data_IF_020738313704
#
_entry.id   IF_020738313704
#
_cell.length_a   1.000
_cell.length_b   1.000
_cell.length_c   1.000
_cell.angle_alpha   90.00
_cell.angle_beta   90.00
_cell.angle_gamma   90.00
#
_symmetry.space_group_name_H-M   'P 1'
#
loop_
_entity.id
_entity.type
_entity.pdbx_description
1 polymer ?
#
# COMPACT_ATOMS: atom_id res chain seq x y z
N UNK A 1 -8.93 10.27 10.52
CA UNK A 1 -7.83 8.75 10.41
C UNK A 1 -8.67 7.58 10.95
N UNK A 2 -8.37 6.35 10.65
CA UNK A 2 -8.63 5.48 11.10
C UNK A 2 -7.87 4.48 11.67
N UNK A 3 -6.79 5.29 12.43
CA UNK A 3 -5.71 4.54 13.41
C UNK A 3 -6.71 3.60 14.05
N UNK A 4 -7.83 3.24 14.66
CA UNK A 4 -8.18 2.48 15.52
C UNK A 4 -8.80 1.37 14.97
N UNK A 5 -9.09 1.61 13.74
CA UNK A 5 -8.60 0.32 12.87
C UNK A 5 -7.80 -0.74 12.70
N UNK A 6 -6.63 -0.53 12.49
CA UNK A 6 -5.68 -0.73 13.02
C UNK A 6 -5.06 -1.56 14.61
N UNK A 7 -5.59 -0.74 15.56
CA UNK A 7 -5.55 -0.60 17.02
C UNK A 7 -6.24 -2.56 16.69
N UNK A 8 -7.73 -2.20 16.62
CA UNK A 8 -8.57 -3.11 16.48
C UNK A 8 -8.07 -4.82 16.23
N UNK A 9 -7.23 -4.29 14.74
CA UNK A 9 -6.69 -5.31 13.86
C UNK A 9 -5.38 -6.09 15.03
N UNK A 10 -4.21 -5.13 15.32
CA UNK A 10 -3.65 -6.01 16.00
C UNK A 10 -4.04 -6.58 17.55
N UNK A 11 -4.71 -6.81 17.97
CA UNK A 11 -5.58 -7.76 18.94
C UNK A 11 -5.88 -8.88 18.50
N UNK A 12 -6.22 -9.53 17.39
CA UNK A 12 -6.37 -10.52 17.11
C UNK A 12 -5.10 -11.79 16.68
N UNK A 13 -4.04 -11.01 16.14
CA UNK A 13 -3.06 -12.33 16.46
C UNK A 13 -1.86 -11.89 16.38
N UNK A 14 -0.84 -11.48 17.42
CA UNK A 14 0.01 -11.25 17.49
C UNK A 14 1.07 -11.23 16.79
N UNK A 15 1.69 -12.54 16.07
CA UNK A 15 2.91 -13.01 15.33
C UNK A 15 1.83 -12.32 13.85
N UNK A 16 0.80 -12.23 13.08
CA UNK A 16 1.16 -12.14 11.98
C UNK A 16 0.79 -10.26 11.81
N UNK A 17 0.98 -9.70 12.93
CA UNK A 17 0.47 -8.51 13.27
C UNK A 17 1.89 -7.83 13.36
N UNK A 18 2.87 -8.34 13.07
CA UNK A 18 4.22 -7.91 13.67
C UNK A 18 4.79 -8.02 11.79
N UNK A 19 3.99 -9.00 11.28
CA UNK A 19 4.51 -8.58 9.59
C UNK A 19 3.41 -7.70 8.50
N UNK A 20 2.08 -7.60 8.96
CA UNK A 20 1.15 -7.05 8.09
C UNK A 20 0.47 -5.77 8.82
N UNK A 21 0.39 -5.05 7.61
CA UNK A 21 0.10 -3.15 8.03
C UNK A 21 -1.09 -2.92 6.83
N UNK A 22 -2.32 -2.34 6.83
CA UNK A 22 -3.33 -1.84 6.02
C UNK A 22 -3.72 -0.78 6.45
N UNK A 23 -3.58 0.34 6.03
CA UNK A 23 -4.01 1.91 6.05
C UNK A 23 -5.28 2.11 5.04
N UNK A 24 -5.88 2.23 5.69
CA UNK A 24 -7.13 2.53 5.01
C UNK A 24 -7.89 4.36 5.30
N UNK A 25 -8.53 4.54 4.38
CA UNK A 25 -8.61 6.08 4.26
C UNK A 25 -9.97 5.98 4.00
N UNK A 26 -10.71 6.34 5.13
CA UNK A 26 -12.24 6.46 5.02
C UNK A 26 -12.83 7.74 5.03
N UNK A 27 -14.03 8.51 3.91
CA UNK A 27 -14.61 9.53 3.84
C UNK A 27 -15.95 9.52 4.13
N UNK A 28 -16.49 10.51 4.33
CA UNK A 28 -17.83 10.84 4.94
C UNK A 28 -18.27 10.33 3.69
N UNK A 29 -19.56 9.92 3.70
CA UNK A 29 -20.66 9.63 2.78
C UNK A 29 -22.18 10.68 3.11
N UNK A 30 -23.25 10.24 2.08
CA UNK A 30 -24.76 10.59 2.60
C UNK A 30 -24.66 10.06 3.78
N UNK A 31 -25.41 10.52 4.80
CA UNK A 31 -26.37 10.44 5.95
C UNK A 31 -25.02 10.19 6.95
N UNK A 32 -24.35 11.08 7.03
CA UNK A 32 -22.93 10.50 8.05
C UNK A 32 -22.18 9.21 7.66
N UNK A 33 -22.58 8.43 7.01
CA UNK A 33 -21.78 7.34 7.36
C UNK A 33 -20.16 7.55 6.54
N UNK A 34 -19.37 6.31 6.72
CA UNK A 34 -17.69 6.54 6.45
C UNK A 34 -17.72 5.44 5.17
N UNK A 35 -17.60 5.73 4.31
CA UNK A 35 -17.11 4.62 3.41
C UNK A 35 -15.54 4.46 2.77
N UNK A 36 -15.27 3.63 2.46
CA UNK A 36 -13.89 3.13 2.36
C UNK A 36 -13.07 4.03 0.90
N UNK A 37 -12.65 4.75 0.92
CA UNK A 37 -12.01 5.60 -0.52
C UNK A 37 -10.93 4.86 -1.16
N UNK A 38 -10.18 3.98 0.19
CA UNK A 38 -8.68 3.21 -0.52
C UNK A 38 -8.60 2.43 0.67
N UNK A 39 -7.52 2.05 -0.05
CA UNK A 39 -6.53 0.97 1.34
C UNK A 39 -4.90 0.88 0.44
N UNK A 40 -4.29 0.24 1.51
CA UNK A 40 -2.93 0.07 1.10
C UNK A 40 -2.48 -1.22 1.97
N UNK A 41 -2.44 -2.30 1.89
CA UNK A 41 -1.31 -2.72 3.08
C UNK A 41 -0.48 -3.76 2.44
N UNK A 42 0.74 -4.34 3.29
CA UNK A 42 1.77 -4.80 3.02
C UNK A 42 1.89 -5.81 4.29
N UNK A 43 2.54 -6.69 3.64
CA UNK A 43 2.93 -7.93 4.49
C UNK A 43 4.59 -8.41 3.94
N UNK A 44 5.72 -8.11 5.49
CA UNK A 44 6.76 -8.14 5.74
C UNK A 44 6.90 -9.64 5.48
N UNK A 45 8.03 -10.10 5.12
CA UNK A 45 8.98 -11.79 5.48
C UNK A 45 9.34 -11.65 6.74
N UNK A 46 9.77 -12.99 7.20
CA UNK A 46 10.06 -12.82 8.44
C UNK A 46 10.72 -12.14 9.11
N UNK A 47 12.26 -11.63 8.30
CA UNK A 47 13.27 -11.40 8.82
C UNK A 47 13.36 -9.84 7.95
N UNK A 48 12.32 -9.41 8.12
CA UNK A 48 12.03 -7.66 7.91
C UNK A 48 12.98 -7.25 6.40
N UNK A 49 13.37 -8.06 5.80
CA UNK A 49 13.89 -8.04 4.82
C UNK A 49 12.77 -6.95 2.94
N UNK A 50 12.08 -7.89 3.42
CA UNK A 50 10.83 -7.16 1.84
C UNK A 50 9.73 -7.45 2.55
N UNK A 51 8.82 -6.26 1.63
CA UNK A 51 7.54 -6.05 2.22
C UNK A 51 6.70 -6.18 0.62
N UNK A 52 5.81 -7.17 0.72
CA UNK A 52 5.37 -6.95 -0.28
C UNK A 52 3.48 -6.01 -0.20
N UNK A 53 3.43 -5.17 -0.87
CA UNK A 53 2.28 -4.40 -1.14
C UNK A 53 1.32 -4.55 -2.08
N UNK A 54 -0.18 -4.26 -1.93
CA UNK A 54 -1.15 -3.66 -2.92
C UNK A 54 -1.99 -2.73 -2.11
N UNK A 55 -2.58 -1.82 -3.71
CA UNK A 55 -3.02 -0.94 -2.97
C UNK A 55 -4.06 -0.88 -3.95
N UNK A 56 -5.34 -0.18 -3.26
CA UNK A 56 -6.95 -0.08 -4.20
C UNK A 56 -7.09 1.37 -3.40
N UNK A 57 -8.16 1.70 -4.57
CA UNK A 57 -8.39 2.97 -4.54
C UNK A 57 -9.71 2.83 -5.14
N UNK A 58 -10.53 3.71 -4.52
CA UNK A 58 -12.68 2.84 -5.31
C UNK A 58 -12.28 4.08 -6.74
N UNK A 59 -13.13 3.90 -7.70
CA UNK A 59 -13.24 4.33 -9.32
C UNK A 59 -12.88 6.02 -8.72
N UNK A 60 -14.38 6.34 -8.30
CA UNK A 60 -14.84 7.37 -8.01
C UNK A 60 -13.33 8.67 -7.05
N UNK A 61 -12.81 8.32 -6.23
CA UNK A 61 -11.75 8.70 -5.87
C UNK A 61 -10.25 8.81 -6.74
N UNK A 62 -10.04 7.69 -7.51
CA UNK A 62 -8.70 7.90 -8.63
C UNK A 62 -8.30 9.74 -8.97
N UNK A 63 -7.48 9.44 -9.22
CA UNK A 63 -6.88 10.66 -9.78
C UNK A 63 -6.66 12.17 -8.93
N UNK A 64 -7.18 11.65 -7.63
CA UNK A 64 -7.50 12.89 -6.59
C UNK A 64 -5.71 12.91 -5.57
N UNK A 65 -5.07 11.93 -5.66
CA UNK A 65 -4.04 11.92 -5.05
C UNK A 65 -4.04 10.87 -3.95
N UNK A 66 -5.38 10.43 -3.67
CA UNK A 66 -5.47 9.68 -2.66
C UNK A 66 -4.24 8.48 -2.53
N UNK A 67 -4.13 7.54 -3.61
CA UNK A 67 -2.96 6.29 -3.60
C UNK A 67 -1.78 7.10 -3.28
N UNK A 68 -1.20 8.00 -4.03
CA UNK A 68 0.05 8.63 -3.38
C UNK A 68 0.36 9.03 -2.20
N UNK A 69 -1.08 9.53 -1.46
CA UNK A 69 -0.93 9.78 0.17
C UNK A 69 -1.07 8.24 0.79
N UNK A 70 -1.93 6.85 0.51
CA UNK A 70 -1.67 6.44 1.38
C UNK A 70 0.01 5.54 0.85
N UNK A 71 0.44 5.41 -0.20
CA UNK A 71 1.48 4.76 -0.93
C UNK A 71 2.85 5.31 0.15
N UNK A 72 2.87 6.62 0.65
CA UNK A 72 3.89 7.44 1.08
C UNK A 72 3.58 7.22 2.85
N UNK A 73 2.31 6.88 3.07
CA UNK A 73 2.22 6.84 4.45
C UNK A 73 2.82 5.15 4.46
N UNK A 74 2.80 3.82 3.72
CA UNK A 74 3.44 2.86 3.86
C UNK A 74 4.39 2.77 3.54
N UNK A 75 5.20 3.46 2.95
CA UNK A 75 6.64 3.95 3.04
C UNK A 75 7.17 4.16 4.27
N UNK A 76 6.72 5.23 4.52
CA UNK A 76 7.48 5.86 6.29
C UNK A 76 6.99 4.83 6.92
N UNK A 77 6.20 4.66 7.15
CA UNK A 77 5.68 3.09 8.34
C UNK A 77 6.96 2.38 8.13
N UNK A 78 7.57 1.56 6.68
CA UNK A 78 8.09 0.36 6.73
C UNK A 78 9.35 0.89 7.10
N UNK A 79 9.90 2.31 6.45
CA UNK A 79 11.17 2.55 6.62
C UNK A 79 11.32 3.08 8.00
N UNK A 80 10.16 3.50 8.90
CA UNK A 80 10.25 3.11 10.53
C UNK A 80 10.76 1.78 11.36
N UNK A 81 10.14 0.79 10.86
CA UNK A 81 10.47 -0.32 11.29
C UNK A 81 11.83 -1.23 10.98
N UNK A 82 12.34 -0.21 10.04
CA UNK A 82 13.61 -0.45 9.38
C UNK A 82 13.79 -1.81 8.17
N UNK A 83 12.11 -2.18 7.35
CA UNK A 83 12.09 -3.11 6.44
C UNK A 83 13.00 -2.46 5.49
N UNK A 84 14.19 -3.46 4.61
CA UNK A 84 14.84 -3.15 4.01
C UNK A 84 14.67 -2.63 2.50
N UNK A 85 13.32 -3.18 1.77
CA UNK A 85 12.82 -2.96 0.72
C UNK A 85 11.00 -2.99 0.67
N UNK A 86 10.69 -2.94 -0.10
CA UNK A 86 8.92 -2.85 -0.44
C UNK A 86 8.72 -3.22 -1.95
N UNK A 87 8.27 -3.83 -2.22
CA UNK A 87 8.15 -4.41 -3.50
C UNK A 87 5.97 -4.77 -3.57
N UNK A 88 5.80 -4.62 -5.17
CA UNK A 88 4.32 -4.84 -5.58
C UNK A 88 4.53 -5.21 -6.79
N UNK A 89 3.31 -5.74 -7.30
CA UNK A 89 2.96 -5.74 -9.13
C UNK A 89 1.82 -5.57 -9.31
N UNK A 90 1.59 -5.21 -10.42
CA UNK A 90 0.43 -4.69 -11.19
C UNK A 90 0.30 -5.27 -12.61
N UNK A 91 -0.92 -4.95 -13.03
CA UNK A 91 -1.05 -5.71 -14.36
C UNK A 91 -0.40 -4.51 -15.31
N UNK A 92 0.15 -5.33 -16.94
CA UNK A 92 0.93 -4.59 -17.87
C UNK A 92 0.09 -3.13 -18.05
N UNK A 93 -1.13 -3.49 -18.23
CA UNK A 93 -2.48 -2.28 -18.64
C UNK A 93 -2.53 -1.30 -17.62
N UNK A 94 -2.38 -1.77 -15.89
CA UNK A 94 -2.35 -0.67 -15.15
C UNK A 94 -1.59 0.15 -14.77
N UNK A 95 -1.59 1.40 -16.19
CA UNK A 95 -0.25 2.33 -15.83
C UNK A 95 -0.45 3.75 -14.75
N UNK A 96 -1.68 3.31 -14.30
CA UNK A 96 -1.87 4.74 -13.27
C UNK A 96 -0.98 4.09 -12.26
N UNK A 97 -1.53 2.95 -12.07
CA UNK A 97 -0.31 2.41 -10.75
C UNK A 97 1.31 2.31 -11.16
N UNK A 98 1.54 2.06 -12.16
CA UNK A 98 3.15 2.31 -12.29
C UNK A 98 3.02 3.46 -12.60
N UNK A 99 2.38 4.30 -13.02
CA UNK A 99 2.71 5.84 -12.74
C UNK A 99 2.83 6.35 -11.81
N UNK A 100 1.88 6.19 -10.94
CA UNK A 100 2.40 6.14 -9.15
C UNK A 100 3.53 5.92 -8.53
N UNK A 101 3.95 4.81 -8.52
CA UNK A 101 4.73 4.49 -8.31
C UNK A 101 6.60 4.75 -8.71
N UNK A 102 6.21 5.01 -9.96
CA UNK A 102 7.09 5.91 -10.39
C UNK A 102 7.66 7.59 -9.75
N UNK A 103 6.34 7.78 -9.72
CA UNK A 103 6.34 9.14 -8.90
C UNK A 103 6.80 9.27 -7.31
N UNK A 104 6.56 8.01 -6.70
CA UNK A 104 6.92 8.03 -5.87
C UNK A 104 8.16 7.37 -5.55
N UNK A 105 9.25 7.36 -6.18
CA UNK A 105 10.40 6.60 -6.51
C UNK A 105 10.55 5.75 -6.25
N UNK A 106 9.78 4.39 -6.64
CA UNK A 106 9.81 3.29 -6.79
C UNK A 106 10.39 2.84 -8.34
N UNK A 107 11.62 1.67 -8.49
CA UNK A 107 11.50 1.66 -9.23
C UNK A 107 10.52 1.04 -10.37
N UNK A 108 10.10 0.59 -11.03
CA UNK A 108 9.08 0.54 -12.14
C UNK A 108 9.65 -0.58 -13.19
N UNK A 109 9.66 -1.78 -13.07
CA UNK A 109 10.23 -2.95 -14.53
C UNK A 109 9.04 -3.10 -15.30
N UNK A 110 9.34 -2.91 -16.72
CA UNK A 110 7.98 -3.36 -17.88
C UNK A 110 7.51 -4.68 -17.75
N UNK A 111 6.58 -5.41 -17.32
CA UNK A 111 6.30 -6.73 -17.79
C UNK A 111 6.61 -7.17 -18.68
N UNK A 112 6.26 -8.33 -19.91
CA UNK A 112 6.05 -8.52 -20.89
C UNK A 112 5.65 -9.99 -20.88
N UNK A 113 4.57 -10.22 -22.37
CA UNK A 113 3.43 -10.82 -22.13
C UNK A 113 2.76 -10.74 -21.36
N UNK A 114 2.81 -12.50 -20.50
CA UNK A 114 1.83 -11.99 -19.34
C UNK A 114 2.42 -11.74 -18.34
N UNK A 115 3.41 -11.34 -18.07
CA UNK A 115 4.53 -11.11 -16.81
C UNK A 115 4.37 -9.42 -16.55
N UNK A 116 3.71 -9.51 -14.59
CA UNK A 116 3.43 -8.15 -14.41
C UNK A 116 4.13 -7.18 -14.22
N UNK A 117 3.74 -6.04 -14.26
CA UNK A 117 4.87 -5.06 -14.05
C UNK A 117 5.18 -4.81 -12.12
N UNK A 118 6.63 -4.96 -11.74
CA UNK A 118 7.53 -4.56 -10.78
C UNK A 118 7.41 -3.35 -10.82
N UNK A 119 7.12 -3.21 -8.95
CA UNK A 119 7.40 -1.98 -8.53
C UNK A 119 8.44 -2.02 -7.38
N UNK A 120 9.13 -1.80 -7.25
CA UNK A 120 10.44 -1.81 -6.33
C UNK A 120 11.31 -0.33 -5.73
N UNK A 121 11.25 -0.20 -3.97
CA UNK A 121 11.41 0.48 -3.22
C UNK A 121 12.40 0.60 -2.35
N UNK A 122 13.85 0.42 -2.57
CA UNK A 122 14.49 0.30 -1.51
C UNK A 122 14.52 1.32 0.05
N UNK A 123 14.17 0.69 0.92
CA UNK A 123 14.47 1.73 2.35
C UNK A 123 15.57 2.20 3.10
N UNK A 124 16.20 0.99 2.54
CA UNK A 124 18.16 1.03 3.29
C UNK A 124 18.59 0.80 2.84
#
# INVERSE_FOLDING_TARGET
MNLRNQSALARYSQIDYDREMTFVALVPAEAGEMVMAGEVRAICDPDNQQAEFAIQVASRWQGKGLGRLLLDKLVRYLKARGTAEVVGQCLIDNQGMAALAGRAGFAVSAGSGADPVTMRLKLR
#
